data_IF_211921911134
#
_entry.id   IF_211921911134
#
_cell.length_a   1.000
_cell.length_b   1.000
_cell.length_c   1.000
_cell.angle_alpha   90.00
_cell.angle_beta   90.00
_cell.angle_gamma   90.00
#
_symmetry.space_group_name_H-M   'P 1'
#
loop_
_entity.id
_entity.type
_entity.pdbx_description
1 polymer ?
#
# COMPACT_ATOMS: atom_id res chain seq x y z
N UNK A 1 -3.47 9.19 9.21
CA UNK A 1 -3.54 10.12 8.20
C UNK A 1 -5.14 10.83 7.48
N UNK A 2 -6.10 9.92 8.01
CA UNK A 2 -7.53 10.82 8.02
C UNK A 2 -7.56 11.25 9.15
N UNK A 3 -6.82 11.22 10.51
CA UNK A 3 -7.03 12.20 11.74
C UNK A 3 -6.24 13.46 11.46
N UNK A 4 -5.61 13.59 10.18
CA UNK A 4 -4.67 15.03 9.81
C UNK A 4 -5.59 16.00 8.79
N UNK A 5 -6.30 14.61 8.03
CA UNK A 5 -7.08 15.38 6.98
C UNK A 5 -8.20 16.20 7.74
N UNK A 6 -8.58 17.45 6.99
CA UNK A 6 -9.88 18.18 6.73
C UNK A 6 -10.98 17.64 6.33
N UNK A 7 -11.81 17.20 6.83
CA UNK A 7 -12.73 17.28 6.42
C UNK A 7 -12.74 15.48 5.70
N UNK A 8 -11.95 14.47 6.24
CA UNK A 8 -11.27 13.37 6.08
C UNK A 8 -12.63 12.67 5.47
N UNK A 9 -13.83 12.30 5.69
CA UNK A 9 -14.87 11.81 5.45
C UNK A 9 -15.73 12.22 3.60
N UNK A 10 -15.13 13.17 3.31
CA UNK A 10 -15.65 13.92 2.02
C UNK A 10 -14.57 13.93 1.09
N UNK A 11 -13.04 14.48 1.99
CA UNK A 11 -11.83 14.59 0.91
C UNK A 11 -10.99 13.24 0.85
N UNK A 12 -11.19 12.33 1.88
CA UNK A 12 -10.87 10.79 1.81
C UNK A 12 -11.47 10.27 0.02
N UNK A 13 -12.56 9.78 -0.04
CA UNK A 13 -12.94 9.25 -1.08
C UNK A 13 -12.85 10.07 -2.05
N UNK A 14 -12.70 11.33 -2.37
CA UNK A 14 -12.63 12.31 -3.74
C UNK A 14 -11.34 11.89 -4.38
N UNK A 15 -10.54 12.13 -3.13
CA UNK A 15 -8.91 11.89 -3.44
C UNK A 15 -8.31 10.53 -3.85
N UNK A 16 -9.24 9.52 -3.50
CA UNK A 16 -9.01 8.35 -3.85
C UNK A 16 -9.58 8.21 -5.11
N UNK A 17 -11.05 8.67 -5.36
CA UNK A 17 -10.91 8.34 -6.77
C UNK A 17 -10.41 9.52 -8.08
N UNK A 18 -9.88 10.26 -7.59
CA UNK A 18 -8.48 11.48 -8.40
C UNK A 18 -7.89 10.66 -8.53
N UNK A 19 -7.11 10.33 -7.17
CA UNK A 19 -5.95 9.52 -7.59
C UNK A 19 -5.62 8.20 -8.76
N UNK A 20 -6.99 7.29 -8.71
CA UNK A 20 -7.03 6.48 -9.25
C UNK A 20 -7.27 6.33 -10.88
N UNK A 21 -7.94 8.03 -11.30
CA UNK A 21 -8.61 8.67 -12.33
C UNK A 21 -6.91 9.05 -13.44
N UNK A 22 -6.44 9.85 -12.43
CA UNK A 22 -4.77 10.26 -12.66
C UNK A 22 -4.01 9.18 -13.26
N UNK A 23 -3.68 8.11 -12.49
CA UNK A 23 -2.77 7.44 -12.50
C UNK A 23 -3.04 6.49 -13.44
N UNK A 24 -5.01 5.92 -13.95
CA UNK A 24 -5.09 5.30 -14.44
C UNK A 24 -4.70 5.78 -15.97
N UNK A 25 -4.90 6.87 -16.53
CA UNK A 25 -4.55 7.53 -17.27
C UNK A 25 -3.06 7.79 -17.82
N UNK A 26 -2.53 8.21 -16.87
CA UNK A 26 -0.83 8.24 -17.05
C UNK A 26 -0.15 7.08 -17.15
N UNK A 27 -0.82 5.85 -16.16
CA UNK A 27 -0.47 4.91 -16.76
C UNK A 27 -0.52 4.30 -17.94
N UNK A 28 -1.53 4.36 -18.41
CA UNK A 28 -1.77 4.04 -19.56
C UNK A 28 -0.97 4.93 -20.99
N UNK A 29 -1.18 5.55 -20.66
CA UNK A 29 -0.30 6.34 -21.60
C UNK A 29 1.41 6.33 -21.65
N UNK A 30 1.62 5.73 -20.43
CA UNK A 30 2.95 5.30 -20.13
C UNK A 30 3.72 3.80 -21.11
N UNK A 31 2.25 2.98 -20.75
CA UNK A 31 2.28 1.80 -20.97
C UNK A 31 2.50 1.74 -23.10
N UNK A 32 1.20 2.67 -23.32
CA UNK A 32 1.31 2.58 -24.81
C UNK A 32 2.78 3.53 -25.60
N UNK A 33 3.34 4.19 -24.68
CA UNK A 33 4.62 4.47 -24.98
C UNK A 33 5.90 3.94 -25.13
N UNK A 34 5.59 3.07 -24.26
CA UNK A 34 6.72 1.59 -24.28
C UNK A 34 6.55 0.97 -25.52
N UNK A 35 5.39 0.49 -25.78
CA UNK A 35 5.09 -0.05 -26.65
C UNK A 35 5.26 0.61 -27.72
N UNK A 36 5.44 1.38 -28.21
CA UNK A 36 6.21 2.58 -29.56
C UNK A 36 7.21 2.26 -29.07
N UNK A 37 8.19 2.45 -28.42
CA UNK A 37 9.50 2.66 -28.13
C UNK A 37 9.91 0.97 -27.87
N UNK A 38 9.52 0.47 -27.73
CA UNK A 38 10.35 -1.18 -27.71
C UNK A 38 10.45 -2.07 -29.28
N UNK A 39 11.64 -1.63 -29.72
CA UNK A 39 11.94 -1.99 -30.99
C UNK A 39 12.26 -3.31 -31.22
N UNK A 40 13.27 -3.92 -30.33
CA UNK A 40 14.10 -5.37 -30.37
C UNK A 40 13.36 -6.07 -28.63
N UNK A 41 12.57 -6.83 -29.05
CA UNK A 41 11.91 -7.58 -27.24
C UNK A 41 12.86 -8.58 -26.85
N UNK A 42 13.37 -9.31 -27.76
CA UNK A 42 14.52 -10.17 -27.29
C UNK A 42 15.51 -9.82 -26.67
N UNK A 43 16.30 -8.71 -27.14
CA UNK A 43 17.56 -7.80 -26.98
C UNK A 43 17.29 -6.82 -25.65
N UNK A 44 15.76 -6.50 -25.17
CA UNK A 44 15.30 -5.89 -24.12
C UNK A 44 15.57 -6.76 -22.97
N UNK A 45 14.58 -7.60 -23.22
CA UNK A 45 14.68 -8.73 -21.93
C UNK A 45 16.08 -9.43 -21.62
N UNK A 46 17.42 -9.62 -22.85
CA UNK A 46 18.50 -10.14 -22.39
C UNK A 46 19.60 -9.51 -22.47
N UNK A 47 18.95 -7.57 -21.79
CA UNK A 47 19.81 -6.92 -21.54
C UNK A 47 20.80 -7.12 -20.91
N UNK A 48 22.83 -6.34 -20.67
CA UNK A 48 23.48 -6.93 -19.82
C UNK A 48 23.22 -6.07 -18.38
N UNK A 49 22.52 -4.73 -18.53
CA UNK A 49 21.92 -3.89 -16.78
C UNK A 49 20.97 -4.79 -16.42
N UNK A 50 20.50 -6.03 -16.81
CA UNK A 50 19.21 -6.71 -16.16
C UNK A 50 17.77 -6.16 -15.91
N UNK A 51 17.68 -4.75 -16.52
CA UNK A 51 16.81 -3.30 -16.32
C UNK A 51 16.58 -3.43 -17.42
N UNK A 52 15.29 -3.79 -17.94
CA UNK A 52 14.57 -3.55 -19.35
C UNK A 52 14.31 -1.87 -19.63
N UNK A 53 13.16 -1.58 -18.59
CA UNK A 53 13.19 -0.31 -18.78
C UNK A 53 14.30 0.89 -18.86
N UNK A 54 15.34 0.90 -18.33
CA UNK A 54 16.75 1.62 -18.41
C UNK A 54 17.60 0.91 -20.47
N UNK A 55 16.95 -0.05 -20.49
CA UNK A 55 17.40 -0.17 -21.59
C UNK A 55 16.61 0.67 -23.41
N UNK A 56 15.25 0.81 -22.63
CA UNK A 56 14.29 1.13 -23.67
C UNK A 56 14.47 2.72 -23.14
N UNK A 57 14.61 3.45 -22.40
CA UNK A 57 15.54 4.87 -22.51
C UNK A 57 16.74 4.64 -22.93
N UNK A 58 18.12 4.22 -23.25
CA UNK A 58 18.57 4.87 -23.98
C UNK A 58 18.62 4.11 -25.51
N UNK A 59 17.64 3.53 -25.76
CA UNK A 59 17.48 3.02 -27.06
C UNK A 59 16.85 4.10 -27.44
N UNK A 60 16.11 4.79 -26.61
CA UNK A 60 15.08 5.93 -27.30
C UNK A 60 15.60 7.28 -27.33
N UNK A 61 16.60 7.63 -26.07
CA UNK A 61 17.42 8.97 -26.22
C UNK A 61 18.72 9.17 -26.13
N UNK A 62 19.34 7.38 -27.01
CA UNK A 62 21.14 7.40 -26.61
C UNK A 62 21.77 7.51 -25.19
N UNK A 63 22.93 7.15 -25.13
CA UNK A 63 23.66 7.60 -23.49
C UNK A 63 23.36 8.62 -22.72
N UNK A 64 22.84 9.93 -23.22
CA UNK A 64 22.87 11.13 -22.61
C UNK A 64 21.43 11.42 -22.70
N UNK A 65 20.73 10.61 -23.10
CA UNK A 65 19.08 11.22 -23.29
C UNK A 65 18.62 9.94 -22.09
N UNK A 66 19.02 8.94 -22.38
CA UNK A 66 18.42 7.36 -21.27
C UNK A 66 18.96 7.86 -20.27
N UNK A 67 20.45 8.24 -19.59
CA UNK A 67 20.63 8.33 -18.72
C UNK A 67 20.45 9.55 -17.80
N UNK A 68 19.55 10.53 -18.52
CA UNK A 68 19.17 11.45 -17.66
C UNK A 68 17.68 11.24 -17.38
N UNK A 69 16.61 10.64 -18.53
CA UNK A 69 15.29 9.64 -18.06
C UNK A 69 15.83 8.98 -16.98
N UNK A 70 16.52 8.47 -17.11
CA UNK A 70 16.58 7.19 -15.56
C UNK A 70 17.03 7.87 -14.55
N UNK A 71 17.85 8.87 -14.23
CA UNK A 71 17.72 9.64 -13.14
C UNK A 71 16.59 10.31 -12.25
N UNK A 72 15.73 10.83 -13.44
CA UNK A 72 14.09 11.31 -12.95
C UNK A 72 13.64 10.34 -12.30
N UNK A 73 13.92 8.78 -13.01
CA UNK A 73 13.09 7.96 -12.12
C UNK A 73 13.64 7.12 -10.79
N UNK A 74 14.52 7.59 -10.70
CA UNK A 74 15.63 7.33 -9.63
C UNK A 74 15.38 9.02 -8.80
N UNK A 75 14.97 9.45 -9.16
CA UNK A 75 14.62 10.73 -8.51
C UNK A 75 13.02 10.95 -7.72
N UNK A 76 11.92 9.93 -8.46
CA UNK A 76 10.85 9.57 -8.34
C UNK A 76 10.98 8.52 -6.97
N UNK A 77 11.87 7.73 -7.54
CA UNK A 77 11.59 6.59 -6.89
C UNK A 77 12.14 6.61 -5.18
N UNK A 78 13.04 7.58 -4.76
CA UNK A 78 13.68 8.41 -3.76
C UNK A 78 11.97 8.70 -3.40
N UNK A 79 11.54 9.70 -3.42
CA UNK A 79 10.39 10.59 -2.82
C UNK A 79 9.37 9.65 -2.72
N UNK A 80 9.23 8.63 -3.57
CA UNK A 80 8.20 7.37 -3.05
C UNK A 80 8.45 6.63 -1.78
N UNK A 81 9.87 6.41 -2.11
CA UNK A 81 10.29 5.68 -0.82
C UNK A 81 10.35 6.38 0.68
N UNK A 82 10.87 7.81 0.43
CA UNK A 82 10.47 8.18 1.54
C UNK A 82 9.15 8.34 2.17
N UNK A 83 7.91 8.58 1.19
CA UNK A 83 6.85 8.93 1.99
C UNK A 83 6.49 7.32 2.15
N UNK A 84 6.45 6.02 1.41
CA UNK A 84 6.42 4.69 2.27
C UNK A 84 7.14 4.53 3.59
N UNK A 85 8.25 5.14 3.88
CA UNK A 85 8.37 4.95 4.88
C UNK A 85 7.45 5.35 6.36
N UNK A 86 7.68 6.91 5.78
CA UNK A 86 6.47 7.54 6.63
C UNK A 86 4.83 7.13 7.30
N UNK A 87 4.58 6.45 6.02
CA UNK A 87 2.95 5.89 6.05
C UNK A 87 3.67 4.73 7.27
N UNK A 88 4.81 3.47 6.75
CA UNK A 88 4.81 2.50 7.57
C UNK A 88 5.70 2.99 8.98
N UNK A 89 6.23 3.89 8.96
CA UNK A 89 6.79 4.19 10.53
C UNK A 89 5.03 4.52 11.29
N UNK A 90 4.04 5.59 10.46
CA UNK A 90 3.05 6.02 11.28
C UNK A 90 1.96 4.58 11.68
N UNK A 91 1.82 3.35 10.77
CA UNK A 91 1.39 2.36 11.27
C UNK A 91 1.75 1.53 12.02
N UNK A 92 3.12 1.58 12.48
CA UNK A 92 3.62 0.32 13.27
C UNK A 92 3.43 1.54 14.54
N UNK A 93 3.55 2.58 15.16
CA UNK A 93 2.82 3.75 15.50
C UNK A 93 1.55 3.17 15.97
N UNK A 94 0.30 3.29 15.50
CA UNK A 94 -0.63 2.85 15.33
C UNK A 94 -1.05 1.37 16.00
N UNK A 95 -0.45 0.82 15.98
CA UNK A 95 -0.25 -1.15 15.84
C UNK A 95 0.39 -1.21 17.47
N UNK A 96 1.67 -0.20 17.76
CA UNK A 96 2.32 -0.07 19.08
C UNK A 96 1.04 0.46 20.75
N UNK A 97 0.55 1.35 19.95
CA UNK A 97 -0.84 2.51 20.43
C UNK A 97 -1.66 1.37 20.96
N UNK A 98 -2.35 0.61 20.28
CA UNK A 98 -3.20 -0.54 20.73
C UNK A 98 -2.63 -2.28 21.31
N UNK A 99 -1.33 -1.88 21.65
CA UNK A 99 -0.46 -3.21 22.15
C UNK A 99 -0.41 -4.54 21.66
N UNK A 100 -0.43 -4.14 20.12
CA UNK A 100 -0.10 -5.29 19.32
C UNK A 100 1.34 -5.83 18.86
N UNK A 101 2.00 -4.69 18.92
CA UNK A 101 3.92 -5.49 19.34
C UNK A 101 4.19 -5.55 20.70
N UNK A 102 5.46 -6.71 20.57
CA UNK A 102 5.86 -6.84 21.95
C UNK A 102 6.72 -5.67 22.49
N UNK A 103 6.70 -5.42 23.74
CA UNK A 103 7.03 -3.83 23.84
C UNK A 103 6.25 -2.77 23.49
N UNK A 104 5.09 -2.62 23.00
CA UNK A 104 4.50 -2.08 22.85
C UNK A 104 4.50 -0.54 23.60
N UNK A 105 4.89 -0.17 24.82
CA UNK A 105 4.98 1.04 25.44
C UNK A 105 6.35 1.80 25.21
N UNK A 106 7.48 0.90 24.74
CA UNK A 106 8.77 1.42 23.99
C UNK A 106 8.33 2.17 22.76
N UNK A 107 7.71 1.54 21.74
CA UNK A 107 7.67 2.01 20.39
C UNK A 107 6.15 2.54 20.03
N UNK A 108 5.65 2.90 21.27
CA UNK A 108 4.34 4.03 20.99
C UNK A 108 4.57 5.35 21.54
N UNK A 109 6.02 4.97 22.26
CA UNK A 109 6.48 6.48 22.90
C UNK A 109 7.00 7.77 21.79
N UNK A 110 6.22 9.03 21.69
CA UNK A 110 6.35 10.30 20.94
C UNK A 110 7.32 10.66 21.76
N UNK A 111 8.76 11.22 20.61
CA UNK A 111 9.09 12.42 20.92
C UNK A 111 8.92 13.87 21.07
N UNK A 112 8.72 14.34 22.56
CA UNK A 112 8.08 15.73 23.05
C UNK A 112 8.70 16.60 22.03
N UNK A 113 10.04 16.71 21.85
CA UNK A 113 10.87 17.34 20.91
C UNK A 113 10.42 17.89 19.17
N UNK A 114 10.14 16.59 18.56
CA UNK A 114 9.72 16.38 17.00
C UNK A 114 8.55 15.81 16.72
N UNK A 115 7.55 15.57 18.08
CA UNK A 115 6.25 15.09 17.72
C UNK A 115 6.22 14.28 16.94
N UNK A 116 7.47 13.04 16.90
CA UNK A 116 7.68 12.18 15.93
C UNK A 116 7.47 10.85 16.66
N UNK A 117 7.12 9.83 16.22
CA UNK A 117 7.55 8.34 16.82
C UNK A 117 8.84 7.99 16.34
N UNK A 118 10.04 8.47 16.94
CA UNK A 118 11.24 7.94 16.11
C UNK A 118 11.62 6.45 16.71
N UNK A 119 11.17 5.78 17.74
CA UNK A 119 10.97 4.78 17.76
C UNK A 119 10.51 3.90 16.84
N UNK A 120 9.33 4.01 16.36
CA UNK A 120 8.65 2.70 15.45
C UNK A 120 9.38 3.67 14.29
N UNK A 121 10.01 4.36 13.89
CA UNK A 121 11.05 4.84 12.74
C UNK A 121 12.10 3.68 12.82
N UNK A 122 12.72 3.59 13.65
CA UNK A 122 14.20 2.75 13.72
C UNK A 122 13.94 1.58 13.65
N UNK A 123 12.44 1.00 14.48
CA UNK A 123 11.87 -0.15 14.05
C UNK A 123 11.68 -0.92 12.60
N UNK A 124 11.16 0.40 12.02
CA UNK A 124 10.65 0.09 10.71
C UNK A 124 11.80 -0.05 9.64
N UNK A 125 13.11 0.67 10.14
CA UNK A 125 14.44 0.93 9.66
C UNK A 125 14.94 -0.07 9.64
N UNK A 126 15.05 -0.94 10.93
CA UNK A 126 16.17 -2.07 10.86
C UNK A 126 15.29 -3.45 10.30
N UNK A 127 13.99 -3.53 10.82
CA UNK A 127 13.52 -4.55 10.02
C UNK A 127 13.55 -4.63 8.71
N UNK A 128 13.33 -3.36 7.70
CA UNK A 128 13.71 -3.52 6.08
C UNK A 128 15.06 -3.69 5.80
N UNK A 129 16.13 -3.23 6.60
CA UNK A 129 17.20 -3.18 6.81
C UNK A 129 17.72 -5.16 6.53
N UNK A 130 17.32 -5.35 7.71
CA UNK A 130 17.31 -6.99 7.88
C UNK A 130 16.69 -7.62 6.67
N UNK A 131 15.82 -7.20 5.98
CA UNK A 131 14.88 -8.07 4.64
C UNK A 131 16.02 -7.87 3.81
N UNK A 132 15.88 -6.61 3.64
CA UNK A 132 17.00 -6.24 2.63
C UNK A 132 18.75 -7.02 2.53
N UNK A 133 18.95 -7.32 3.26
CA UNK A 133 20.15 -8.09 3.63
C UNK A 133 20.16 -9.41 3.49
N UNK A 134 18.99 -10.04 3.31
CA UNK A 134 18.44 -11.60 2.48
C UNK A 134 19.47 -11.02 1.24
N UNK A 135 18.71 -10.11 0.35
CA UNK A 135 19.25 -10.38 -1.09
C UNK A 135 21.00 -10.74 -1.07
N UNK A 136 21.83 -10.47 -0.06
CA UNK A 136 23.64 -10.30 -0.55
C UNK A 136 23.40 -12.25 -0.34
N UNK A 137 22.97 -12.84 0.35
CA UNK A 137 22.46 -14.32 0.49
C UNK A 137 22.07 -15.34 -0.58
N UNK A 138 21.07 -14.64 -1.40
CA UNK A 138 20.19 -15.59 -2.04
C UNK A 138 19.10 -14.37 -2.99
N UNK A 139 19.64 -14.20 -4.78
CA UNK A 139 18.44 -13.81 -5.64
C UNK A 139 17.73 -13.81 -5.95
N UNK A 140 17.41 -15.49 -5.48
CA UNK A 140 15.73 -15.89 -5.29
C UNK A 140 15.44 -15.84 -4.48
N UNK A 141 15.70 -15.70 -3.04
CA UNK A 141 14.97 -15.30 -2.33
C UNK A 141 14.28 -13.86 -1.92
N UNK A 142 15.00 -13.02 -2.20
CA UNK A 142 14.65 -11.43 -1.94
C UNK A 142 13.81 -11.06 -3.27
N UNK A 143 13.99 -12.14 -4.61
CA UNK A 143 13.05 -11.56 -5.53
C UNK A 143 11.68 -12.25 -5.20
N UNK A 144 11.83 -13.53 -4.51
CA UNK A 144 10.21 -14.00 -3.71
C UNK A 144 9.63 -12.93 -3.22
N UNK A 145 10.67 -12.34 -2.17
CA UNK A 145 9.89 -11.34 -1.25
C UNK A 145 9.43 -10.39 -1.74
N UNK A 146 9.91 -9.79 -3.07
CA UNK A 146 9.48 -8.59 -3.87
C UNK A 146 8.06 -9.48 -4.63
N UNK A 147 8.12 -10.80 -5.02
CA UNK A 147 6.55 -11.03 -5.63
C UNK A 147 5.63 -10.89 -4.71
N UNK A 148 5.45 -11.18 -3.65
CA UNK A 148 5.10 -11.52 -2.83
C UNK A 148 4.23 -9.66 -2.53
N UNK A 149 4.80 -8.49 -2.44
CA UNK A 149 4.42 -7.14 -2.05
C UNK A 149 3.62 -6.62 -2.63
N UNK A 150 3.16 -7.31 -3.85
CA UNK A 150 2.09 -6.73 -4.59
C UNK A 150 0.41 -7.60 -4.05
N UNK A 151 0.58 -8.98 -4.27
CA UNK A 151 -1.08 -9.49 -3.93
C UNK A 151 -0.24 -9.63 -2.56
N UNK A 152 0.23 -9.58 -1.70
CA UNK A 152 -0.03 -9.35 -0.10
C UNK A 152 -1.21 -7.66 0.26
N UNK A 153 -0.94 -6.84 -0.59
CA UNK A 153 -1.08 -5.79 -0.42
C UNK A 153 -2.88 -5.52 -0.69
N UNK A 154 -2.79 -6.53 -2.20
CA UNK A 154 -4.12 -6.44 -3.14
C UNK A 154 -4.67 -7.18 -1.99
N UNK A 155 -4.39 -8.65 -1.26
CA UNK A 155 -5.24 -9.15 -0.36
C UNK A 155 -5.69 -8.44 1.15
N UNK A 156 -4.88 -7.34 1.40
CA UNK A 156 -5.36 -6.62 2.28
C UNK A 156 -6.50 -5.68 1.91
N UNK A 157 -6.68 -5.41 0.88
CA UNK A 157 -7.83 -4.87 0.51
C UNK A 157 -8.89 -5.48 0.82
N UNK A 158 -8.39 -6.76 -0.16
CA UNK A 158 -10.02 -7.28 -0.08
C UNK A 158 -10.83 -8.12 1.35
N UNK A 159 -9.24 -8.06 2.16
CA UNK A 159 -9.78 -8.58 3.84
C UNK A 159 -10.52 -7.34 4.75
N UNK A 160 -10.61 -6.03 3.98
CA UNK A 160 -11.00 -5.16 4.75
C UNK A 160 -12.45 -4.90 4.29
N UNK A 161 -12.86 -5.64 2.77
CA UNK A 161 -13.75 -5.42 2.35
C UNK A 161 -15.03 -6.67 2.79
N UNK A 162 -14.21 -7.77 3.29
CA UNK A 162 -15.01 -8.85 3.62
C UNK A 162 -15.14 -8.48 4.76
N UNK A 163 -14.15 -8.21 5.54
CA UNK A 163 -14.75 -8.33 7.13
C UNK A 163 -16.07 -6.55 7.49
N UNK A 164 -15.70 -5.69 6.63
CA UNK A 164 -17.32 -4.62 6.39
C UNK A 164 -18.49 -5.60 6.03
N UNK A 165 -18.10 -6.27 5.26
CA UNK A 165 -19.87 -7.31 4.67
C UNK A 165 -20.02 -8.04 5.73
N UNK A 166 -18.89 -8.87 6.14
CA UNK A 166 -19.34 -9.93 7.81
C UNK A 166 -20.16 -9.12 8.75
N UNK A 167 -19.24 -8.12 8.98
CA UNK A 167 -19.71 -7.43 10.29
C UNK A 167 -20.82 -6.11 9.90
N UNK A 168 -21.22 -6.31 8.18
CA UNK A 168 -22.84 -5.39 8.37
C UNK A 168 -24.13 -5.51 8.91
N UNK A 169 -24.01 -6.68 9.46
CA UNK A 169 -25.32 -6.87 10.51
C UNK A 169 -25.42 -7.14 11.75
N UNK A 170 -24.23 -6.87 12.08
CA UNK A 170 -23.28 -7.01 13.86
C UNK A 170 -23.22 -5.97 14.31
N UNK A 171 -23.03 -4.23 13.80
CA UNK A 171 -22.68 -3.48 13.86
C UNK A 171 -23.05 -2.07 12.91
N UNK A 172 -23.59 -1.69 14.10
CA UNK A 172 -24.32 -0.21 13.41
C UNK A 172 -23.74 1.01 13.13
N UNK A 173 -23.55 0.68 11.37
CA UNK A 173 -22.62 1.18 10.33
C UNK A 173 -23.27 3.16 10.12
N UNK A 174 -23.09 4.40 10.94
CA UNK A 174 -22.99 5.66 10.56
C UNK A 174 -22.61 5.70 8.57
N UNK A 175 -23.73 5.54 7.88
CA UNK A 175 -23.17 6.24 6.68
C UNK A 175 -22.64 7.82 6.79
N UNK A 176 -21.56 7.46 6.34
CA UNK A 176 -20.75 8.69 6.16
C UNK A 176 -21.45 10.18 4.83
N UNK A 177 -21.17 10.72 4.66
CA UNK A 177 -21.38 11.94 4.00
C UNK A 177 -21.29 11.12 2.50
N UNK A 178 -20.30 10.50 1.98
CA UNK A 178 -20.09 9.96 0.93
C UNK A 178 -20.38 8.06 1.03
N UNK A 179 -21.40 7.60 0.22
CA UNK A 179 -22.13 6.94 -0.31
C UNK A 179 -22.14 5.98 -1.46
N UNK A 180 -22.01 4.97 -1.68
CA UNK A 180 -22.06 4.29 -3.00
C UNK A 180 -23.45 3.60 -2.97
N UNK A 181 -24.35 3.88 -1.69
CA UNK A 181 -25.94 3.65 -1.70
C UNK A 181 -25.66 1.93 -2.19
N UNK A 182 -26.86 1.50 -2.85
CA UNK A 182 -27.02 0.65 -3.54
C UNK A 182 -26.06 -0.72 -4.18
N UNK A 183 -25.10 0.24 -4.95
CA UNK A 183 -24.04 -0.26 -5.73
C UNK A 183 -22.90 -0.93 -4.60
N UNK A 184 -22.72 -0.29 -3.55
CA UNK A 184 -21.92 -0.68 -2.72
C UNK A 184 -21.57 -2.84 -2.71
N UNK A 185 -22.95 -3.33 -2.92
CA UNK A 185 -22.59 -4.54 -2.59
C UNK A 185 -21.92 -5.58 -3.79
N UNK A 186 -22.90 -4.92 -5.16
CA UNK A 186 -22.13 -5.33 -6.21
C UNK A 186 -20.67 -5.20 -6.65
N UNK A 187 -20.33 -3.90 -6.42
CA UNK A 187 -19.40 -3.28 -6.66
C UNK A 187 -17.89 -3.71 -5.88
N UNK A 188 -18.65 -4.10 -4.58
CA UNK A 188 -17.30 -4.90 -3.63
C UNK A 188 -16.79 -6.59 -3.67
N UNK A 189 -18.48 -7.14 -4.78
CA UNK A 189 -18.25 -8.71 -5.03
C UNK A 189 -17.41 -9.06 -6.25
N UNK A 190 -17.16 -7.67 -6.85
CA UNK A 190 -16.81 -7.46 -7.98
C UNK A 190 -15.14 -7.47 -8.20
N UNK A 191 -14.90 -6.36 -6.92
CA UNK A 191 -13.58 -6.29 -6.50
C UNK A 191 -12.98 -7.38 -5.95
N UNK A 192 -13.84 -8.15 -5.02
CA UNK A 192 -13.11 -9.28 -4.36
C UNK A 192 -12.83 -10.20 -5.35
N UNK A 193 -13.66 -11.02 -6.62
CA UNK A 193 -13.08 -11.68 -7.52
C UNK A 193 -12.05 -10.93 -8.00
N UNK A 194 -12.17 -10.01 -8.82
CA UNK A 194 -10.86 -9.26 -9.63
C UNK A 194 -9.67 -9.70 -8.83
N UNK A 195 -9.71 -9.17 -7.90
CA UNK A 195 -8.27 -9.41 -6.40
C UNK A 195 -8.03 -10.47 -6.00
N UNK A 196 -9.15 -11.72 -5.98
CA UNK A 196 -8.45 -13.58 -5.83
C UNK A 196 -7.93 -13.51 -7.33
N UNK A 197 -8.78 -13.17 -8.14
CA UNK A 197 -8.15 -13.97 -9.54
C UNK A 197 -6.54 -13.20 -10.20
N UNK A 198 -6.56 -11.93 -9.81
CA UNK A 198 -5.05 -11.50 -10.22
C UNK A 198 -3.94 -11.57 -8.91
N UNK A 199 -4.27 -12.14 -7.72
CA UNK A 199 -3.39 -12.99 -7.02
C UNK A 199 -3.17 -14.03 -7.01
N UNK A 200 -3.82 -14.88 -7.94
CA UNK A 200 -3.56 -16.33 -7.84
C UNK A 200 -2.65 -16.10 -9.57
N UNK A 201 -2.94 -14.90 -10.13
CA UNK A 201 -1.92 -15.38 -11.57
C UNK A 201 -0.85 -14.57 -11.21
N UNK A 202 -0.60 -13.44 -10.08
CA UNK A 202 0.62 -13.13 -9.85
C UNK A 202 1.58 -14.07 -8.84
N UNK A 203 0.95 -15.49 -8.54
CA UNK A 203 1.80 -16.91 -7.56
C UNK A 203 2.08 -17.52 -8.44
N UNK A 204 1.25 -17.57 -10.20
CA UNK A 204 2.08 -18.20 -10.99
C UNK A 204 3.44 -17.82 -11.82
N UNK A 205 4.65 -18.80 -11.84
CA UNK A 205 5.76 -18.53 -12.63
C UNK A 205 5.75 -17.87 -13.99
N UNK A 206 6.31 -16.88 -14.30
CA UNK A 206 6.31 -16.10 -15.85
C UNK A 206 7.09 -16.94 -16.57
N UNK A 207 7.27 -18.77 -16.51
CA UNK A 207 8.08 -19.27 -17.57
C UNK A 207 7.87 -20.54 -17.83
N UNK A 208 7.36 -21.59 -19.00
CA UNK A 208 6.79 -22.81 -18.83
C UNK A 208 7.99 -23.64 -19.53
N UNK A 209 8.77 -24.49 -19.52
CA UNK A 209 8.28 -25.37 -18.17
C UNK A 209 9.16 -24.87 -16.96
N UNK A 210 8.28 -25.32 -15.72
CA UNK A 210 8.70 -24.89 -14.24
C UNK A 210 9.97 -25.44 -13.76
N UNK A 211 11.26 -24.37 -13.88
CA UNK A 211 12.51 -25.40 -12.52
C UNK A 211 11.89 -24.66 -11.16
N UNK A 212 12.64 -25.63 -10.52
CA UNK A 212 13.19 -25.38 -9.08
C UNK A 212 13.80 -24.01 -8.76
N UNK A 213 14.55 -23.15 -10.08
CA UNK A 213 15.53 -22.13 -10.30
C UNK A 213 14.61 -21.18 -10.90
N UNK A 214 12.98 -21.07 -11.70
CA UNK A 214 12.21 -20.29 -12.29
C UNK A 214 11.08 -19.94 -11.17
N UNK A 215 10.49 -21.07 -10.32
CA UNK A 215 9.15 -21.38 -9.64
C UNK A 215 9.47 -19.90 -8.72
N UNK A 216 8.01 -19.58 -8.68
CA UNK A 216 7.60 -18.20 -7.87
C UNK A 216 7.36 -18.82 -7.05
N UNK A 217 8.52 -18.44 -6.07
CA UNK A 217 8.47 -18.88 -4.37
C UNK A 217 8.13 -17.79 -3.75
N UNK A 218 6.71 -16.49 -3.90
CA UNK A 218 6.03 -16.09 -2.75
C UNK A 218 4.97 -16.41 -2.25
N UNK A 219 4.50 -18.05 -2.77
CA UNK A 219 3.66 -18.25 -2.35
C UNK A 219 3.70 -19.01 -1.08
N UNK A 220 4.96 -19.39 -0.85
CA UNK A 220 5.59 -20.03 0.57
C UNK A 220 6.18 -19.22 1.61
N UNK A 221 6.70 -18.11 0.84
CA UNK A 221 6.63 -16.65 1.91
C UNK A 221 5.46 -15.92 2.52
N UNK A 222 4.30 -15.92 1.49
CA UNK A 222 3.06 -15.73 2.19
C UNK A 222 2.80 -16.78 3.34
N UNK A 223 2.75 -17.85 2.70
CA UNK A 223 2.76 -18.92 4.05
C UNK A 223 3.26 -18.91 5.19
N UNK A 224 4.53 -18.59 5.48
CA UNK A 224 5.80 -18.05 6.56
C UNK A 224 4.84 -16.69 6.97
N UNK A 225 4.28 -15.77 6.48
CA UNK A 225 3.70 -14.55 7.09
C UNK A 225 2.82 -14.79 7.61
N UNK A 226 1.85 -15.18 6.99
CA UNK A 226 0.52 -16.07 7.97
C UNK A 226 0.63 -16.99 8.95
N UNK A 227 1.56 -17.70 8.84
CA UNK A 227 2.07 -18.33 9.92
C UNK A 227 2.21 -17.64 11.15
N UNK A 228 3.56 -16.91 10.97
CA UNK A 228 3.82 -15.99 11.88
C UNK A 228 3.17 -15.52 12.71
N UNK A 229 2.13 -14.68 11.46
CA UNK A 229 0.84 -13.27 11.94
C UNK A 229 0.06 -14.62 13.01
N UNK A 230 -0.42 -15.34 12.55
CA UNK A 230 -1.61 -16.85 13.19
C UNK A 230 -0.69 -17.49 14.42
N UNK A 231 -0.14 -17.65 14.82
CA UNK A 231 1.21 -17.82 15.97
C UNK A 231 1.25 -17.00 17.04
N UNK A 232 1.69 -15.85 16.22
CA UNK A 232 1.67 -14.39 17.22
C UNK A 232 0.03 -13.95 17.88
N UNK A 233 -0.64 -14.00 17.42
CA UNK A 233 -2.63 -13.37 17.48
C UNK A 233 -2.77 -14.87 18.57
N UNK A 234 -2.69 -15.67 18.32
CA UNK A 234 -2.50 -17.02 19.70
C UNK A 234 -1.43 -16.56 20.76
N UNK A 235 -0.77 -16.73 20.44
CA UNK A 235 0.65 -16.85 21.53
C UNK A 235 0.07 -15.29 22.21
N UNK A 236 -0.58 -14.12 22.01
CA UNK A 236 -0.14 -13.02 22.60
C UNK A 236 -1.22 -12.02 22.42
N UNK A 237 -1.31 -12.00 21.20
CA UNK A 237 -1.84 -10.01 20.67
C UNK A 237 -3.19 -10.76 20.91
N UNK A 238 -3.99 -11.31 20.86
CA UNK A 238 -5.43 -11.87 21.35
C UNK A 238 -5.59 -11.40 22.90
N UNK A 239 -4.94 -11.13 23.63
CA UNK A 239 -5.14 -10.89 25.25
C UNK A 239 -4.95 -9.46 25.27
N UNK A 240 -3.98 -8.94 24.82
CA UNK A 240 -2.95 -7.42 24.52
C UNK A 240 -4.09 -6.28 24.26
N UNK A 241 -4.11 -7.00 22.42
CA UNK A 241 -4.80 -5.97 21.34
C UNK A 241 -6.23 -5.39 21.87
N UNK A 242 -5.94 -4.29 22.03
CA UNK A 242 -7.66 -3.43 22.32
C UNK A 242 -7.45 -3.30 21.11
N UNK A 243 -8.43 -3.05 20.72
CA UNK A 243 -9.26 -2.47 19.50
C UNK A 243 -8.41 -1.02 19.25
N UNK A 244 -8.71 0.25 18.54
CA UNK A 244 -7.98 1.44 18.37
C UNK A 244 -8.65 2.26 19.63
N UNK A 245 -7.74 2.31 20.59
CA UNK A 245 -7.93 3.19 21.66
C UNK A 245 -7.89 4.82 21.85
N UNK A 246 -9.02 5.07 20.97
CA UNK A 246 -9.24 6.00 20.62
C UNK A 246 -10.27 6.75 21.64
N UNK A 247 -9.92 7.04 22.75
CA UNK A 247 -10.38 7.66 23.96
C UNK A 247 -11.19 9.36 23.43
N UNK A 248 -11.32 9.56 22.66
CA UNK A 248 -12.09 10.64 21.56
C UNK A 248 -13.63 9.70 21.88
N UNK A 249 -14.79 9.84 22.68
CA UNK A 249 -15.30 9.67 23.22
C UNK A 249 -16.57 9.76 21.54
N UNK A 250 -16.19 9.00 20.99
CA UNK A 250 -17.92 8.79 20.00
C UNK A 250 -19.10 9.41 20.67
N UNK A 251 -19.01 10.90 20.93
CA UNK A 251 -20.01 11.34 21.86
C UNK A 251 -20.40 11.45 20.20
N UNK A 252 -21.50 11.73 20.23
CA UNK A 252 -22.36 12.30 18.17
C UNK A 252 -21.60 13.41 18.26
N UNK A 253 -21.10 13.25 17.81
CA UNK A 253 -19.99 15.01 16.88
C UNK A 253 -21.50 14.92 16.45
N UNK A 254 -22.32 16.56 16.68
CA UNK A 254 -23.64 16.61 16.15
C UNK A 254 -23.31 16.58 14.50
N UNK A 255 -23.95 16.23 13.50
CA UNK A 255 -24.00 16.00 12.45
C UNK A 255 -23.76 17.28 11.91
N UNK A 256 -22.40 17.34 11.13
CA UNK A 256 -22.44 18.50 10.77
C UNK A 256 -23.01 19.20 9.83
N UNK A 257 -23.84 20.26 9.76
CA UNK A 257 -24.97 20.70 9.07
C UNK A 257 -24.63 21.08 7.62
N UNK A 258 -24.62 20.19 6.60
CA UNK A 258 -24.18 20.74 4.93
C UNK A 258 -25.01 21.85 5.00
N UNK A 259 -25.28 23.05 5.86
CA UNK A 259 -25.17 24.19 5.49
C UNK A 259 -23.79 25.01 5.85
N UNK A 260 -23.44 24.40 7.00
CA UNK A 260 -21.96 25.35 7.69
C UNK A 260 -21.02 24.71 6.84
N UNK A 261 -20.90 23.51 6.28
CA UNK A 261 -20.02 23.76 5.40
C UNK A 261 -19.82 24.04 4.12
N UNK A 262 -21.05 24.45 3.79
CA UNK A 262 -21.34 25.47 2.11
C UNK A 262 -21.25 26.78 2.65
N UNK A 263 -21.61 26.94 3.86
CA UNK A 263 -21.55 28.67 4.26
C UNK A 263 -20.12 28.48 4.04
N UNK A 264 -19.51 27.95 4.72
CA UNK A 264 -17.80 28.05 4.68
C UNK A 264 -17.51 28.02 3.36
N UNK A 265 -17.86 27.37 2.29
CA UNK A 265 -16.93 27.39 0.52
C UNK A 265 -17.93 28.46 0.14
N UNK A 266 -18.74 29.33 0.57
CA UNK A 266 -19.48 30.60 -0.61
C UNK A 266 -18.68 31.69 0.44
N UNK A 267 -18.48 31.99 1.72
CA UNK A 267 -17.86 32.78 2.64
C UNK A 267 -16.37 33.07 1.97
N UNK A 268 -15.56 32.14 1.18
CA UNK A 268 -13.97 31.97 0.53
C UNK A 268 -14.25 32.41 -0.54
N UNK A 269 -15.25 32.36 -1.17
CA UNK A 269 -15.35 32.66 -2.64
C UNK A 269 -16.38 33.93 -3.14
N UNK A 270 -16.98 34.23 -2.51
CA UNK A 270 -17.74 35.66 -2.30
C UNK A 270 -16.56 37.24 -2.18
N UNK A 271 -16.17 38.07 -2.95
CA UNK A 271 -14.95 38.64 -2.98
C UNK A 271 -15.54 39.73 -1.81
#
# INVERSE_FOLDING_TARGET
MSEETHDAAIRGPVAIRAAILVSGVTGWMLTVTFCFCMSDYEGIMATPTGLPVAQIFFNAGGKTGGTIMWFFVMLVQFFTGCSAMLANARMAWAFSRDAAFPFSDFWSKVNSRTHTPVNAVWLVVAFCSCLDLIGIGSTLTITAIFNITAPALDISYIAVIIAHRWYEDRVTFHPGPYTMGRWSKPVNAIAVTWVIFISAVLFFPTVNPVTATNMNYAICVAAFIGLFSTVWWYAGARKSYTGPRTSDTIGELPPEDIEDVLSDYDDRYTP
#
